data_IF_018768709382
#
_entry.id   IF_018768709382
#
_cell.length_a   1.000
_cell.length_b   1.000
_cell.length_c   1.000
_cell.angle_alpha   90.00
_cell.angle_beta   90.00
_cell.angle_gamma   90.00
#
_symmetry.space_group_name_H-M   'P 1'
#
loop_
_entity.id
_entity.type
_entity.pdbx_description
1 polymer ?
#
# COMPACT_ATOMS: atom_id res chain seq x y z
N UNK A 1 -0.23 -26.06 -3.79
CA UNK A 1 -1.41 -24.83 -5.32
C UNK A 1 -0.48 -23.82 -4.87
N UNK A 2 -0.92 -23.15 -5.65
CA UNK A 2 -0.58 -21.14 -5.37
C UNK A 2 -1.86 -20.55 -5.59
N UNK A 3 -1.57 -19.17 -5.09
CA UNK A 3 -2.73 -18.34 -4.56
C UNK A 3 -2.05 -17.06 -5.08
N UNK A 4 -2.92 -16.35 -5.41
CA UNK A 4 -2.98 -15.03 -5.45
C UNK A 4 -3.74 -14.34 -4.13
N UNK A 5 -3.46 -13.29 -3.27
CA UNK A 5 -3.81 -12.46 -1.90
C UNK A 5 -3.54 -11.48 -2.20
N UNK A 6 -4.89 -10.51 -2.15
CA UNK A 6 -4.95 -9.39 -2.45
C UNK A 6 -5.60 -8.67 -1.58
N UNK A 7 -5.09 -7.34 -1.06
CA UNK A 7 -5.70 -6.65 0.06
C UNK A 7 -5.69 -4.91 -0.65
N UNK A 8 -6.85 -4.55 -0.45
CA UNK A 8 -6.69 -3.11 -0.28
C UNK A 8 -6.80 -1.84 1.24
N UNK A 9 -5.76 -1.46 1.04
CA UNK A 9 -5.59 -0.47 1.97
C UNK A 9 -5.44 1.15 1.54
N UNK A 10 -5.55 1.99 2.75
CA UNK A 10 -4.98 3.17 2.79
C UNK A 10 -3.74 3.83 3.39
N UNK A 11 -2.81 4.52 3.08
CA UNK A 11 -1.50 4.90 4.02
C UNK A 11 -1.89 6.35 3.95
N UNK A 12 -0.90 7.32 4.96
CA UNK A 12 -0.88 8.44 4.91
C UNK A 12 0.62 8.91 4.50
N UNK A 13 0.71 9.82 3.95
CA UNK A 13 2.13 10.35 3.77
C UNK A 13 2.25 11.89 3.52
N UNK A 14 3.02 11.99 4.57
CA UNK A 14 3.27 14.00 5.09
C UNK A 14 4.18 14.58 4.23
N UNK A 15 3.82 15.16 3.55
CA UNK A 15 5.10 16.15 2.42
C UNK A 15 5.61 17.61 2.68
N UNK A 16 6.61 17.82 3.24
CA UNK A 16 6.90 19.15 3.30
C UNK A 16 6.90 20.45 2.39
N UNK A 17 6.23 20.66 1.97
CA UNK A 17 6.20 21.73 0.60
C UNK A 17 5.40 20.99 -0.16
N UNK A 18 5.17 22.09 -1.09
CA UNK A 18 4.09 21.77 -2.54
C UNK A 18 3.16 22.62 -3.14
N UNK A 19 2.26 22.28 -3.80
CA UNK A 19 0.90 22.83 -3.81
C UNK A 19 0.00 21.45 -3.61
N UNK A 20 -1.58 21.46 -3.67
CA UNK A 20 -2.40 20.46 -3.40
C UNK A 20 -1.72 19.07 -4.48
N UNK A 21 -2.08 19.46 -5.99
CA UNK A 21 -1.81 18.98 -7.51
C UNK A 21 -0.25 17.98 -6.58
N UNK A 22 0.96 19.37 -6.49
CA UNK A 22 2.06 18.10 -6.45
C UNK A 22 2.25 17.12 -5.00
N UNK A 23 1.62 17.90 -4.43
CA UNK A 23 1.51 17.05 -3.00
C UNK A 23 1.22 15.44 -3.30
N UNK A 24 -0.36 15.38 -4.31
CA UNK A 24 -0.89 13.94 -4.36
C UNK A 24 0.26 13.20 -5.29
N UNK A 25 0.81 14.04 -6.28
CA UNK A 25 1.89 13.22 -7.03
C UNK A 25 3.09 12.93 -6.44
N UNK A 26 3.48 13.69 -5.78
CA UNK A 26 4.84 13.38 -4.93
C UNK A 26 4.48 11.96 -4.05
N UNK A 27 3.26 12.30 -3.25
CA UNK A 27 2.93 11.17 -2.55
C UNK A 27 2.34 9.95 -2.92
N UNK A 28 2.13 10.06 -4.20
CA UNK A 28 1.46 8.95 -5.43
C UNK A 28 2.78 8.37 -5.90
N UNK A 29 4.40 9.06 -5.99
CA UNK A 29 5.65 8.61 -6.58
C UNK A 29 6.17 7.75 -5.29
N UNK A 30 6.13 8.76 -3.97
CA UNK A 30 6.46 7.96 -2.91
C UNK A 30 6.41 6.06 -2.32
N UNK A 31 4.83 6.25 -2.40
CA UNK A 31 4.37 5.16 -2.64
C UNK A 31 4.48 4.28 -3.44
N UNK A 32 4.45 4.42 -4.71
CA UNK A 32 4.73 3.37 -5.96
C UNK A 32 6.11 3.26 -5.95
N UNK A 33 7.06 3.88 -5.87
CA UNK A 33 8.96 3.50 -5.55
C UNK A 33 8.88 2.34 -3.94
N UNK A 34 8.18 2.87 -2.96
CA UNK A 34 8.27 1.88 -1.80
C UNK A 34 7.21 0.89 -2.27
N UNK A 35 6.37 0.36 -2.96
CA UNK A 35 6.02 -0.94 -3.41
C UNK A 35 7.19 -1.56 -4.60
N UNK A 36 7.58 -0.33 -5.13
CA UNK A 36 7.79 -1.02 -6.15
C UNK A 36 9.78 -1.87 -5.89
N UNK A 37 9.77 -1.08 -4.91
CA UNK A 37 11.13 -1.76 -4.25
C UNK A 37 10.61 -3.31 -3.53
N UNK A 38 9.65 -3.46 -2.71
CA UNK A 38 8.82 -4.52 -2.07
C UNK A 38 8.45 -5.50 -3.61
N UNK A 39 8.60 -5.45 -4.38
CA UNK A 39 8.50 -5.98 -5.98
C UNK A 39 9.17 -6.42 -6.27
N UNK A 40 10.50 -5.88 -6.32
CA UNK A 40 12.05 -6.28 -6.95
C UNK A 40 12.77 -7.06 -5.89
N UNK A 41 12.27 -6.72 -4.87
CA UNK A 41 12.46 -7.84 -3.37
C UNK A 41 11.59 -8.89 -3.28
N UNK A 42 10.77 -9.60 -4.18
CA UNK A 42 10.18 -10.82 -4.46
C UNK A 42 9.00 -10.97 -3.48
N UNK A 43 8.84 -9.63 -2.01
CA UNK A 43 7.66 -9.48 -0.80
C UNK A 43 6.33 -9.29 -1.83
N UNK A 44 6.09 -8.81 -2.52
CA UNK A 44 5.35 -8.28 -3.20
C UNK A 44 4.84 -9.10 -4.79
N UNK A 45 3.69 -9.24 -5.30
CA UNK A 45 3.89 -9.69 -6.57
C UNK A 45 3.13 -8.55 -7.95
N UNK A 46 2.30 -7.77 -7.14
CA UNK A 46 1.63 -6.91 -7.76
C UNK A 46 1.20 -5.90 -6.92
N UNK A 47 1.04 -4.67 -7.20
CA UNK A 47 0.63 -3.39 -6.33
C UNK A 47 -0.25 -2.26 -7.57
N UNK A 48 -1.09 -1.80 -6.92
CA UNK A 48 -1.81 -0.16 -7.59
C UNK A 48 -1.74 0.90 -6.85
N UNK A 49 -1.57 2.19 -6.97
CA UNK A 49 -2.07 3.24 -6.50
C UNK A 49 -3.17 3.79 -7.19
N UNK A 50 -4.21 3.61 -6.06
CA UNK A 50 -5.85 3.97 -7.07
C UNK A 50 -6.25 5.41 -6.87
N UNK A 51 -6.01 5.87 -5.55
CA UNK A 51 -6.28 7.74 -5.12
C UNK A 51 -5.52 8.48 -4.48
N UNK A 52 -5.33 9.57 -4.36
CA UNK A 52 -4.96 10.40 -3.60
C UNK A 52 -5.71 11.81 -3.17
N UNK A 53 -5.72 11.68 -2.14
CA UNK A 53 -6.64 12.80 -1.50
C UNK A 53 -5.78 13.84 -0.45
N UNK A 54 -6.18 14.90 -0.23
CA UNK A 54 -5.50 15.55 0.44
C UNK A 54 -5.97 15.22 1.85
N UNK A 55 -5.59 14.87 3.14
CA UNK A 55 -6.12 14.74 4.28
C UNK A 55 -6.18 15.55 4.55
N UNK A 56 -5.06 16.26 5.00
CA UNK A 56 -4.79 17.35 6.14
C UNK A 56 -4.28 18.64 5.64
N UNK A 57 -4.70 20.12 5.30
CA UNK A 57 -4.17 21.24 4.57
C UNK A 57 -3.13 21.81 5.40
N UNK A 58 -2.07 22.75 5.17
CA UNK A 58 -1.02 22.79 5.87
C UNK A 58 -2.24 23.90 6.25
N UNK A 59 -2.02 24.54 7.86
CA UNK A 59 -2.06 25.98 8.55
C UNK A 59 -1.10 26.99 8.54
N UNK A 60 -0.40 26.85 8.10
CA UNK A 60 0.81 27.80 7.55
C UNK A 60 1.86 27.42 6.42
N UNK A 61 2.43 28.73 5.70
CA UNK A 61 2.89 28.63 4.42
C UNK A 61 4.28 27.79 4.81
N UNK A 62 4.32 27.04 5.82
CA UNK A 62 5.49 25.53 6.08
C UNK A 62 5.31 24.41 6.82
N UNK A 63 3.52 24.63 6.89
CA UNK A 63 3.27 23.41 7.62
C UNK A 63 2.86 22.22 5.87
N UNK A 64 3.55 21.17 6.96
CA UNK A 64 3.09 19.95 5.04
C UNK A 64 1.38 19.95 5.11
N UNK A 65 1.99 19.25 3.94
CA UNK A 65 0.81 18.33 3.30
C UNK A 65 0.50 16.93 4.01
N UNK A 66 -0.65 16.35 4.64
CA UNK A 66 -1.07 14.50 4.56
C UNK A 66 -1.97 14.54 3.37
N UNK A 67 -1.42 13.79 2.95
CA UNK A 67 -2.54 12.64 1.50
C UNK A 67 -2.29 11.23 2.14
N UNK A 68 -3.93 11.19 2.14
CA UNK A 68 -4.05 9.84 2.05
C UNK A 68 -4.16 9.35 0.67
N UNK A 69 -3.49 8.05 0.29
CA UNK A 69 -3.16 7.26 -0.34
C UNK A 69 -3.98 5.85 -0.52
N UNK A 70 -5.00 5.53 -1.41
CA UNK A 70 -5.59 4.14 -1.75
C UNK A 70 -4.93 3.42 -2.20
N UNK A 71 -4.85 1.92 -2.28
CA UNK A 71 -3.78 1.14 -2.80
C UNK A 71 -4.08 -0.40 -2.39
N UNK A 72 -4.34 -1.22 -3.37
CA UNK A 72 -3.79 -2.72 -3.48
C UNK A 72 -2.70 -3.23 -3.51
N UNK A 73 -2.70 -4.21 -3.14
CA UNK A 73 -1.44 -4.99 -2.87
C UNK A 73 -1.46 -6.29 -2.97
N UNK A 74 -0.58 -6.89 -3.47
CA UNK A 74 -0.99 -8.73 -4.13
C UNK A 74 0.30 -9.28 -3.48
N UNK A 75 0.50 -10.96 -2.77
CA UNK A 75 1.37 -11.27 -2.65
C UNK A 75 0.79 -12.90 -3.63
N UNK A 76 1.83 -13.72 -3.84
CA UNK A 76 1.65 -14.94 -4.27
C UNK A 76 2.08 -15.97 -3.48
N UNK A 77 1.23 -16.74 -2.93
CA UNK A 77 1.67 -17.59 -1.64
C UNK A 77 1.39 -19.47 -2.43
N UNK A 78 2.15 -20.28 -1.60
CA UNK A 78 1.71 -21.72 -2.01
C UNK A 78 0.88 -22.45 -0.25
N UNK A 79 -0.47 -23.14 -0.66
CA UNK A 79 -0.69 -23.33 -0.24
C UNK A 79 -1.56 -24.80 -0.15
N UNK A 80 -2.23 -25.36 0.68
CA UNK A 80 -2.91 -26.99 0.41
C UNK A 80 -4.86 -26.26 0.01
N UNK A 81 -4.74 -24.91 0.63
CA UNK A 81 -6.47 -24.24 0.40
C UNK A 81 -6.48 -23.15 0.78
N UNK A 82 -7.57 -22.03 -0.07
CA UNK A 82 -7.36 -20.81 0.29
C UNK A 82 -7.36 -19.98 1.78
N UNK A 83 -8.44 -20.59 2.38
CA UNK A 83 -8.35 -20.01 3.65
C UNK A 83 -6.70 -20.40 4.04
N UNK A 84 -6.26 -21.11 4.44
CA UNK A 84 -4.40 -21.10 4.72
C UNK A 84 -4.08 -20.30 3.52
N UNK A 85 -4.02 -20.18 2.50
CA UNK A 85 -3.36 -18.92 1.54
C UNK A 85 -3.64 -17.19 2.23
N UNK A 86 -4.82 -17.16 2.87
CA UNK A 86 -5.39 -16.22 3.11
C UNK A 86 -4.66 -15.34 4.48
N UNK A 87 -4.35 -16.53 5.17
CA UNK A 87 -3.91 -15.97 6.07
C UNK A 87 -2.33 -16.31 6.22
N UNK A 88 -1.74 -16.76 5.18
CA UNK A 88 -0.51 -16.76 4.88
C UNK A 88 -0.02 -15.36 4.04
N UNK A 89 -0.47 -15.09 2.89
CA UNK A 89 -0.75 -13.69 2.35
C UNK A 89 -0.98 -12.66 2.73
N UNK A 90 -2.23 -12.57 4.06
CA UNK A 90 -2.52 -11.74 4.70
C UNK A 90 -1.26 -10.87 5.72
N UNK A 91 -0.45 -12.02 6.54
CA UNK A 91 0.71 -11.80 7.30
C UNK A 91 2.36 -11.37 6.18
N UNK A 92 2.46 -12.49 5.19
CA UNK A 92 2.91 -11.51 4.30
C UNK A 92 3.05 -10.45 3.56
N UNK A 93 1.75 -9.95 3.29
CA UNK A 93 1.45 -8.45 2.80
C UNK A 93 2.15 -6.83 4.30
N UNK A 94 1.15 -8.12 5.55
CA UNK A 94 1.75 -7.08 6.88
C UNK A 94 2.96 -6.72 6.73
N UNK A 95 3.79 -8.13 6.69
CA UNK A 95 5.14 -8.17 6.96
C UNK A 95 6.17 -7.30 5.76
N UNK A 96 5.69 -7.09 4.48
CA UNK A 96 5.70 -6.50 3.49
C UNK A 96 5.91 -5.01 3.76
N UNK A 97 4.90 -4.67 4.16
CA UNK A 97 4.17 -3.12 4.15
C UNK A 97 5.39 -2.28 5.57
N UNK A 98 5.14 -3.05 6.54
CA UNK A 98 5.80 -2.50 7.84
C UNK A 98 7.50 -2.65 7.14
N UNK A 99 7.90 -3.25 6.47
CA UNK A 99 9.02 -2.83 5.39
C UNK A 99 9.20 -2.11 4.79
N UNK A 100 8.15 -1.07 4.63
CA UNK A 100 8.11 -0.22 2.90
C UNK A 100 8.32 0.97 4.39
N UNK A 101 7.91 0.55 5.72
CA UNK A 101 8.08 2.13 7.07
C UNK A 101 6.54 2.81 6.43
N UNK A 102 5.66 2.46 6.14
CA UNK A 102 4.68 3.01 6.28
C UNK A 102 3.69 2.78 7.33
N UNK A 103 3.44 4.44 7.91
CA UNK A 103 3.41 4.78 8.92
C UNK A 103 1.91 5.13 9.64
N UNK A 104 0.61 3.99 8.69
CA UNK A 104 -0.38 4.25 8.58
C UNK A 104 -1.14 3.74 7.84
N UNK A 105 -0.60 2.40 7.51
CA UNK A 105 -1.90 1.46 6.80
C UNK A 105 -2.80 0.66 7.68
N UNK A 106 -4.01 1.27 6.94
CA UNK A 106 -5.75 0.61 7.34
C UNK A 106 -6.19 -0.18 6.36
N UNK A 107 -6.69 -1.17 6.73
CA UNK A 107 -7.39 -1.92 5.72
C UNK A 107 -9.02 -1.56 5.52
N UNK A 108 -9.17 -1.42 4.12
CA UNK A 108 -10.72 -0.96 3.34
C UNK A 108 -11.60 -1.93 3.39
N UNK A 109 -10.97 -3.49 2.59
CA UNK A 109 -11.41 -5.00 2.48
C UNK A 109 -10.63 -5.99 3.42
N UNK A 110 -11.38 -7.13 3.17
CA UNK A 110 -11.08 -8.50 3.52
C UNK A 110 -10.18 -8.70 2.22
N UNK A 111 -9.14 -9.58 2.75
CA UNK A 111 -8.36 -10.13 1.78
C UNK A 111 -9.16 -11.01 0.94
N UNK A 112 -8.47 -11.01 -0.75
CA UNK A 112 -8.57 -11.60 -1.59
C UNK A 112 -8.35 -13.07 -2.01
N UNK A 113 -8.63 -13.70 -2.01
CA UNK A 113 -8.00 -15.31 -2.15
C UNK A 113 -8.12 -15.79 -3.48
N UNK A 114 -7.27 -15.92 -4.69
CA UNK A 114 -7.69 -16.71 -6.09
C UNK A 114 -6.97 -17.21 -6.21
N UNK A 115 -6.91 -19.03 -7.03
CA UNK A 115 -6.14 -19.53 -7.10
C UNK A 115 -5.37 -19.03 -8.44
N UNK A 116 -4.07 -18.91 -8.53
CA UNK A 116 -3.32 -18.59 -9.76
C UNK A 116 -3.46 -18.87 -10.63
#
# INVERSE_FOLDING_TARGET
MEFAVSRDGTTLITLHGGSDTTARDDATAELDDALGALATDGKITEWAVRDAEVYEHPTAPFDPYTITLTFSVTVTVEADEADVAADRGTRRIDDALERAELDSVSYTSSPETTAA
#
